data_IF_476865096994
#
_entry.id   IF_476865096994
#
_cell.length_a   1.000
_cell.length_b   1.000
_cell.length_c   1.000
_cell.angle_alpha   90.00
_cell.angle_beta   90.00
_cell.angle_gamma   90.00
#
_symmetry.space_group_name_H-M   'P 1'
#
loop_
_entity.id
_entity.type
_entity.pdbx_description
1 polymer ?
#
# COMPACT_ATOMS: atom_id res chain seq x y z
N UNK A 1 -13.67 7.86 18.01
CA UNK A 1 -14.05 7.06 16.89
C UNK A 1 -13.56 8.25 15.87
N UNK A 2 -12.64 7.11 15.60
CA UNK A 2 -11.27 7.76 14.86
C UNK A 2 -10.39 6.58 14.09
N UNK A 3 -9.69 7.05 12.46
CA UNK A 3 -9.97 6.45 11.12
C UNK A 3 -8.32 6.59 11.07
N UNK A 4 -8.17 4.75 10.63
CA UNK A 4 -7.36 4.36 9.41
C UNK A 4 -7.86 2.65 9.93
N UNK A 5 -7.50 1.67 8.64
CA UNK A 5 -6.99 2.35 7.35
C UNK A 5 -8.15 2.65 6.17
N UNK A 6 -7.81 3.08 4.91
CA UNK A 6 -8.41 2.90 3.54
C UNK A 6 -7.89 2.38 2.92
N UNK A 7 -7.74 1.67 1.51
CA UNK A 7 -6.34 1.81 0.14
C UNK A 7 -5.99 0.78 -0.11
N UNK A 8 -6.31 -0.51 0.28
CA UNK A 8 -6.53 -2.00 0.18
C UNK A 8 -7.38 -1.68 -1.15
N UNK A 9 -8.57 -1.05 -1.01
CA UNK A 9 -9.53 -0.84 -1.68
C UNK A 9 -9.55 -0.44 -3.90
N UNK A 10 -8.60 0.19 -3.69
CA UNK A 10 -8.35 0.89 -5.15
C UNK A 10 -8.05 0.15 -6.41
N UNK A 11 -7.76 -0.83 -6.08
CA UNK A 11 -7.82 -1.89 -7.31
C UNK A 11 -9.04 -2.40 -7.79
N UNK A 12 -10.02 -2.56 -7.06
CA UNK A 12 -11.12 -3.40 -7.32
C UNK A 12 -12.85 -3.18 -7.30
N UNK A 13 -12.77 -1.56 -6.55
CA UNK A 13 -14.03 -1.08 -6.51
C UNK A 13 -14.25 -0.38 -8.19
N UNK A 14 -13.15 -0.82 -8.95
CA UNK A 14 -13.46 -0.80 -10.45
C UNK A 14 -13.81 -1.96 -11.43
N UNK A 15 -14.43 -2.69 -10.40
CA UNK A 15 -14.43 -4.05 -10.99
C UNK A 15 -15.52 -5.09 -10.07
N UNK A 16 -15.61 -4.54 -8.85
CA UNK A 16 -16.48 -5.91 -8.03
C UNK A 16 -18.23 -4.73 -7.35
N UNK A 17 -18.45 -4.10 -8.14
CA UNK A 17 -19.78 -3.35 -8.25
C UNK A 17 -20.13 -2.53 -9.85
N UNK A 18 -20.78 -3.73 -10.60
CA UNK A 18 -21.95 -4.51 -10.31
C UNK A 18 -22.26 -5.39 -11.40
N UNK A 19 -22.52 -6.97 -10.21
CA UNK A 19 -22.76 -8.17 -11.01
C UNK A 19 -23.58 -8.89 -10.15
N UNK A 20 -24.50 -8.48 -9.35
CA UNK A 20 -25.80 -9.46 -9.19
C UNK A 20 -26.82 -8.01 -10.01
N UNK A 21 -26.27 -6.62 -10.85
CA UNK A 21 -27.22 -6.01 -11.67
C UNK A 21 -26.55 -6.00 -12.52
N UNK A 22 -27.05 -5.88 -13.84
CA UNK A 22 -27.65 -5.37 -15.82
C UNK A 22 -26.11 -4.85 -16.16
N UNK A 23 -25.66 -5.85 -16.88
CA UNK A 23 -25.27 -5.14 -18.35
C UNK A 23 -23.67 -3.94 -18.01
N UNK A 24 -22.31 -4.69 -17.92
CA UNK A 24 -21.95 -4.08 -19.31
C UNK A 24 -21.12 -2.50 -18.74
N UNK A 25 -20.92 -2.16 -18.11
CA UNK A 25 -19.83 -1.32 -18.22
C UNK A 25 -18.14 -1.20 -18.15
N UNK A 26 -17.93 -1.60 -19.16
CA UNK A 26 -16.57 -1.31 -18.89
C UNK A 26 -15.45 -0.20 -18.71
N UNK A 27 -14.73 -0.67 -17.18
CA UNK A 27 -14.36 0.50 -16.35
C UNK A 27 -13.21 1.82 -17.85
N UNK A 28 -13.67 2.77 -17.71
CA UNK A 28 -13.21 3.37 -18.80
C UNK A 28 -11.73 4.16 -17.88
N UNK A 29 -11.15 3.53 -19.06
CA UNK A 29 -9.74 3.15 -18.59
C UNK A 29 -8.74 4.82 -19.51
N UNK A 30 -9.49 5.78 -18.60
CA UNK A 30 -9.05 7.30 -18.81
C UNK A 30 -8.05 8.03 -17.83
N UNK A 31 -6.83 7.23 -17.25
CA UNK A 31 -5.71 7.02 -16.50
C UNK A 31 -4.89 7.71 -16.89
N UNK A 32 -4.92 9.35 -17.45
CA UNK A 32 -3.87 10.12 -16.83
C UNK A 32 -2.85 10.29 -15.60
N UNK A 33 -1.59 9.71 -16.03
CA UNK A 33 -0.79 9.60 -14.84
C UNK A 33 -0.38 11.62 -14.01
N UNK A 34 -0.30 11.06 -12.68
CA UNK A 34 -0.05 12.26 -11.91
C UNK A 34 0.64 13.14 -13.22
N UNK A 35 0.91 14.01 -13.31
CA UNK A 35 1.83 14.49 -14.69
C UNK A 35 3.05 14.54 -14.02
N UNK A 36 3.91 13.48 -14.80
CA UNK A 36 4.98 12.66 -15.20
C UNK A 36 5.92 13.51 -16.03
N UNK A 37 6.51 14.82 -16.23
CA UNK A 37 7.04 15.48 -16.81
C UNK A 37 8.96 14.65 -17.06
N UNK A 38 8.38 13.82 -16.83
CA UNK A 38 9.83 12.98 -17.25
C UNK A 38 9.90 11.61 -17.75
N UNK A 39 9.66 11.43 -19.56
CA UNK A 39 9.60 10.02 -20.09
C UNK A 39 10.55 9.71 -19.79
N UNK A 40 11.60 8.69 -18.81
CA UNK A 40 12.96 8.27 -19.32
C UNK A 40 12.54 7.09 -18.19
N UNK A 41 13.91 6.47 -17.97
CA UNK A 41 14.03 4.96 -18.07
C UNK A 41 13.51 4.70 -16.48
N UNK A 42 12.80 3.47 -16.43
CA UNK A 42 12.60 2.86 -15.36
C UNK A 42 13.34 3.29 -13.90
N UNK A 43 12.84 4.42 -13.26
CA UNK A 43 12.78 5.37 -11.87
C UNK A 43 12.68 4.25 -10.47
N UNK A 44 13.09 4.55 -9.86
CA UNK A 44 13.67 3.93 -8.55
C UNK A 44 12.94 4.13 -7.51
N UNK A 45 13.11 3.30 -6.17
CA UNK A 45 12.08 3.21 -5.20
C UNK A 45 12.65 3.14 -4.11
N UNK A 46 11.69 3.07 -2.91
CA UNK A 46 12.30 3.26 -1.52
C UNK A 46 13.41 1.72 -0.99
N UNK A 47 14.23 2.16 -0.85
CA UNK A 47 15.69 1.78 -0.89
C UNK A 47 16.16 0.33 -0.17
N UNK A 48 16.71 -0.71 -0.85
CA UNK A 48 17.06 -1.86 -0.17
C UNK A 48 18.51 -1.60 0.24
N UNK A 49 18.71 -1.66 1.72
CA UNK A 49 20.30 -1.46 1.91
C UNK A 49 21.38 -2.04 1.87
N UNK A 50 22.41 -2.09 1.29
CA UNK A 50 23.91 -3.27 0.88
C UNK A 50 23.87 -4.37 2.16
N UNK A 51 23.03 -4.11 3.51
CA UNK A 51 22.91 -4.63 4.82
C UNK A 51 21.89 -5.01 4.65
N UNK A 52 20.99 -5.24 3.97
CA UNK A 52 19.65 -5.42 4.47
C UNK A 52 19.62 -7.28 4.40
N UNK A 53 20.32 -7.81 4.11
CA UNK A 53 19.82 -9.61 4.48
C UNK A 53 19.28 -10.17 3.61
N UNK A 54 18.42 -8.96 2.62
CA UNK A 54 17.90 -9.89 1.65
C UNK A 54 18.69 -10.67 0.48
N UNK A 55 18.37 -11.60 -0.40
CA UNK A 55 18.76 -12.10 -1.50
C UNK A 55 18.26 -11.23 -2.87
N UNK A 56 19.56 -11.55 -3.54
CA UNK A 56 18.89 -10.58 -4.80
C UNK A 56 17.66 -11.44 -5.49
N UNK A 57 16.94 -12.32 -5.38
CA UNK A 57 15.65 -12.65 -5.32
C UNK A 57 14.97 -11.66 -4.67
N UNK A 58 14.74 -11.99 -3.92
CA UNK A 58 13.94 -10.85 -2.23
C UNK A 58 14.07 -9.62 -2.48
N UNK A 59 15.67 -9.30 -2.96
CA UNK A 59 15.45 -8.08 -3.64
C UNK A 59 14.68 -7.00 -4.98
N UNK A 60 14.42 -8.28 -5.83
CA UNK A 60 14.40 -8.22 -7.31
C UNK A 60 12.41 -8.33 -6.47
N UNK A 61 11.74 -8.93 -5.75
CA UNK A 61 10.50 -8.81 -5.23
C UNK A 61 10.00 -7.73 -4.71
N UNK A 62 10.89 -7.17 -3.47
CA UNK A 62 10.51 -5.79 -3.45
C UNK A 62 10.60 -4.64 -4.49
N UNK A 63 11.45 -4.45 -5.13
CA UNK A 63 11.31 -3.46 -6.31
C UNK A 63 9.90 -4.28 -6.48
N UNK A 64 9.90 -5.19 -7.18
CA UNK A 64 8.13 -5.26 -7.86
C UNK A 64 6.76 -4.77 -6.70
N UNK A 65 6.80 -5.59 -5.84
CA UNK A 65 6.19 -4.85 -5.14
C UNK A 65 5.74 -3.23 -4.75
N UNK A 66 7.18 -2.28 -4.68
CA UNK A 66 7.40 -0.94 -4.97
C UNK A 66 6.74 -0.47 -5.95
N UNK A 67 6.86 -0.92 -7.23
CA UNK A 67 6.15 -0.63 -8.40
C UNK A 67 4.86 -0.66 -8.38
N UNK A 68 4.39 -1.87 -7.60
CA UNK A 68 2.40 -1.66 -7.44
C UNK A 68 2.46 -0.91 -6.61
N UNK A 69 2.98 -0.72 -5.56
CA UNK A 69 2.91 0.74 -4.54
C UNK A 69 2.41 1.55 -4.87
N UNK A 70 3.64 1.94 -5.91
CA UNK A 70 3.45 3.66 -6.11
C UNK A 70 1.96 3.87 -7.18
N UNK A 71 1.89 2.80 -7.97
CA UNK A 71 0.73 2.79 -8.85
C UNK A 71 -0.36 2.82 -8.23
N UNK A 72 -0.78 1.90 -7.06
CA UNK A 72 -1.78 1.56 -5.89
C UNK A 72 -1.88 2.97 -5.27
N UNK A 73 -1.17 3.42 -4.39
CA UNK A 73 -0.84 4.99 -4.26
C UNK A 73 -1.62 6.12 -5.14
N UNK A 74 -1.02 5.96 -6.46
CA UNK A 74 -1.52 6.94 -7.62
C UNK A 74 -3.01 6.72 -7.60
N UNK A 75 -3.80 5.14 -7.91
CA UNK A 75 -4.82 5.27 -7.65
C UNK A 75 -5.64 5.56 -6.49
N UNK A 76 -5.33 5.77 -5.26
CA UNK A 76 -5.50 5.99 -4.34
C UNK A 76 -6.08 7.44 -4.37
N UNK A 77 -5.27 7.96 -4.81
CA UNK A 77 -5.22 9.83 -4.50
C UNK A 77 -6.43 9.98 -5.51
N UNK A 78 -6.43 9.10 -6.73
CA UNK A 78 -7.49 9.89 -7.74
C UNK A 78 -9.16 9.79 -7.59
N UNK A 79 -9.50 7.72 -6.75
CA UNK A 79 -10.43 7.45 -6.96
C UNK A 79 -11.21 8.19 -5.64
N UNK A 80 -10.18 8.75 -4.29
CA UNK A 80 -10.81 9.69 -3.30
C UNK A 80 -11.75 10.56 -3.75
N UNK A 81 -11.81 11.17 -4.65
CA UNK A 81 -12.91 11.84 -5.42
C UNK A 81 -13.99 11.37 -6.83
N UNK A 82 -13.64 10.42 -7.26
CA UNK A 82 -14.75 9.64 -8.10
C UNK A 82 -15.18 8.68 -7.86
N UNK A 83 -15.26 8.80 -5.95
CA UNK A 83 -16.36 7.40 -5.76
C UNK A 83 -16.39 7.46 -4.52
N UNK A 84 -17.19 8.37 -4.06
CA UNK A 84 -17.92 8.72 -2.50
C UNK A 84 -18.27 7.71 -1.94
N UNK A 85 -19.10 6.88 -2.67
CA UNK A 85 -19.68 5.44 -1.90
C UNK A 85 -18.49 4.34 -1.47
N UNK A 86 -17.77 4.53 -2.23
CA UNK A 86 -16.71 3.72 -1.63
C UNK A 86 -15.73 4.32 -0.26
N UNK A 87 -15.64 5.49 -0.83
CA UNK A 87 -15.20 6.49 0.40
C UNK A 87 -15.62 6.62 1.66
N UNK A 88 -16.96 6.59 1.56
CA UNK A 88 -18.06 6.78 2.77
C UNK A 88 -18.02 5.43 3.64
N UNK A 89 -18.27 3.63 2.53
CA UNK A 89 -18.08 2.55 3.30
C UNK A 89 -16.61 2.40 3.90
N UNK A 90 -15.90 2.45 3.36
CA UNK A 90 -14.70 2.11 4.12
C UNK A 90 -14.19 2.68 5.10
N UNK A 91 -14.36 4.56 4.97
CA UNK A 91 -13.92 5.46 6.12
C UNK A 91 -14.96 6.31 6.86
N UNK A 92 -16.45 5.83 6.70
CA UNK A 92 -17.42 5.75 7.47
C UNK A 92 -17.82 7.59 7.45
N UNK A 93 -17.74 8.47 6.42
CA UNK A 93 -17.36 10.11 6.18
C UNK A 93 -17.90 10.16 5.24
N UNK A 94 -18.11 11.43 4.72
CA UNK A 94 -18.04 12.08 3.51
C UNK A 94 -17.76 13.53 3.79
N UNK A 95 -16.93 13.74 4.70
CA UNK A 95 -16.30 15.46 5.40
C UNK A 95 -15.32 15.03 3.69
N UNK A 96 -15.34 16.83 2.94
CA UNK A 96 -14.63 17.16 2.00
C UNK A 96 -13.04 17.24 2.95
N UNK A 97 -12.94 17.58 3.83
CA UNK A 97 -11.64 18.01 4.59
C UNK A 97 -10.83 16.77 4.98
N UNK A 98 -11.86 15.59 5.30
CA UNK A 98 -11.39 13.94 5.36
C UNK A 98 -11.09 13.32 3.94
N UNK A 99 -11.43 14.43 2.85
CA UNK A 99 -11.16 13.62 1.65
C UNK A 99 -9.57 14.14 1.02
N UNK A 100 -9.96 15.50 1.27
CA UNK A 100 -8.58 15.98 0.72
C UNK A 100 -7.47 15.86 1.98
N UNK A 101 -7.32 15.23 3.15
CA UNK A 101 -6.21 15.07 4.33
C UNK A 101 -5.96 13.63 3.66
N UNK A 102 -6.74 12.71 3.24
CA UNK A 102 -6.42 11.49 2.66
C UNK A 102 -5.91 11.13 1.18
N UNK A 103 -6.23 12.21 0.45
CA UNK A 103 -5.53 12.50 -0.92
C UNK A 103 -4.21 13.09 -0.82
N UNK A 104 -4.02 14.04 0.13
CA UNK A 104 -2.67 14.22 0.76
C UNK A 104 -1.42 12.93 0.83
N UNK A 105 -2.23 12.34 1.99
CA UNK A 105 -1.38 11.13 2.15
C UNK A 105 -1.35 10.07 1.25
N UNK A 106 -2.24 9.89 0.22
CA UNK A 106 -1.35 9.08 -0.76
C UNK A 106 -0.85 10.00 -2.26
N UNK A 107 -0.71 10.79 -1.69
CA UNK A 107 0.78 11.70 -2.67
C UNK A 107 2.03 11.44 -1.77
N UNK A 108 1.75 11.39 -0.65
CA UNK A 108 2.71 11.41 0.00
C UNK A 108 3.32 9.56 0.01
N UNK A 109 2.57 8.59 0.20
CA UNK A 109 2.95 7.39 -0.02
C UNK A 109 3.18 6.71 -1.67
N UNK A 110 2.97 7.59 -2.47
CA UNK A 110 2.89 7.60 -3.57
C UNK A 110 4.80 8.28 -3.92
N UNK A 111 5.26 9.30 -3.46
CA UNK A 111 6.18 9.72 -3.13
C UNK A 111 7.10 8.85 -3.09
N UNK A 112 6.81 8.13 -1.63
CA UNK A 112 8.16 7.42 -0.82
C UNK A 112 7.96 6.49 -2.02
N UNK A 113 6.83 5.23 -2.00
CA UNK A 113 7.20 4.51 -3.47
C UNK A 113 7.84 4.42 -4.71
N UNK A 114 8.25 6.30 -4.59
CA UNK A 114 8.63 6.25 -6.12
C UNK A 114 9.92 6.96 -5.86
N UNK A 115 10.88 7.40 -4.30
CA UNK A 115 11.97 8.17 -4.10
C UNK A 115 12.88 7.21 -4.47
N UNK A 116 14.58 7.83 -5.06
CA UNK A 116 15.58 6.81 -5.40
C UNK A 116 16.48 6.35 -4.12
N UNK A 117 16.43 7.24 -2.43
CA UNK A 117 17.62 7.21 -1.55
C UNK A 117 17.01 7.49 -0.51
N UNK A 118 17.26 7.87 0.76
CA UNK A 118 17.64 8.66 2.10
C UNK A 118 16.04 9.21 2.71
N UNK A 119 15.11 8.75 2.77
CA UNK A 119 13.82 8.20 3.61
C UNK A 119 13.50 7.54 3.99
N UNK A 120 12.99 6.42 3.56
CA UNK A 120 12.44 5.02 4.56
C UNK A 120 13.78 4.07 3.30
N UNK A 121 14.00 3.24 4.53
CA UNK A 121 14.91 1.70 4.09
C UNK A 121 14.04 0.59 4.38
N UNK A 122 14.64 -0.70 3.46
CA UNK A 122 13.89 -1.74 3.17
C UNK A 122 15.25 -2.77 3.97
N UNK A 123 15.09 -3.80 4.91
CA UNK A 123 15.42 -4.76 5.31
C UNK A 123 14.47 -6.23 5.29
N UNK A 124 15.39 -6.97 4.79
CA UNK A 124 14.79 -8.95 5.73
C UNK A 124 15.27 -9.61 6.45
N UNK A 125 16.29 -8.48 7.26
CA UNK A 125 16.65 -8.93 8.59
C UNK A 125 15.04 -8.64 9.54
N UNK A 126 15.29 -9.62 10.57
CA UNK A 126 14.07 -9.76 11.76
C UNK A 126 15.37 -8.58 12.75
N UNK A 127 15.18 -7.08 13.50
CA UNK A 127 16.28 -7.12 14.43
C UNK A 127 15.37 -6.99 15.68
N UNK A 128 13.76 -7.22 15.36
CA UNK A 128 12.68 -6.83 16.56
C UNK A 128 12.47 -7.93 17.34
N UNK A 129 13.29 -8.16 17.86
CA UNK A 129 13.16 -10.29 18.43
C UNK A 129 12.05 -10.76 18.29
N UNK A 130 12.57 -11.59 17.06
CA UNK A 130 11.36 -12.21 16.43
C UNK A 130 9.84 -11.83 16.07
N UNK A 131 9.36 -10.63 15.70
CA UNK A 131 8.72 -9.70 15.08
C UNK A 131 8.03 -10.63 13.92
N UNK A 132 8.30 -11.26 12.97
CA UNK A 132 8.62 -11.78 12.21
C UNK A 132 7.32 -13.09 12.96
N UNK A 133 7.80 -13.57 13.45
CA UNK A 133 6.68 -14.79 14.36
C UNK A 133 6.60 -14.38 15.86
N UNK A 134 5.33 -13.97 16.19
CA UNK A 134 5.11 -13.88 17.29
C UNK A 134 4.20 -14.48 17.67
N UNK A 135 4.18 -15.47 18.93
CA UNK A 135 2.78 -16.25 19.34
C UNK A 135 2.86 -17.28 18.50
N UNK A 136 2.93 -17.70 17.48
CA UNK A 136 3.26 -18.60 16.04
C UNK A 136 2.33 -18.26 15.01
N UNK A 137 1.94 -16.60 15.31
CA UNK A 137 1.51 -16.06 14.22
C UNK A 137 3.09 -15.61 13.05
N UNK A 138 2.68 -16.17 11.92
CA UNK A 138 3.56 -15.05 10.93
C UNK A 138 3.57 -13.78 10.10
N UNK A 139 4.17 -12.64 11.04
CA UNK A 139 3.97 -11.15 9.99
C UNK A 139 4.15 -11.17 8.67
N UNK A 140 3.70 -9.82 7.70
CA UNK A 140 4.26 -9.99 6.63
C UNK A 140 5.32 -8.98 6.33
N UNK A 141 5.00 -8.29 7.22
CA UNK A 141 6.09 -7.36 7.48
C UNK A 141 6.17 -6.48 8.73
N UNK A 142 7.08 -5.79 9.06
CA UNK A 142 6.62 -4.41 10.15
C UNK A 142 7.38 -2.95 10.05
N UNK A 143 6.92 -2.01 9.85
CA UNK A 143 7.88 -0.75 10.61
C UNK A 143 8.32 -0.33 11.78
N UNK A 144 9.60 0.20 11.26
CA UNK A 144 10.00 0.76 12.67
C UNK A 144 10.18 2.87 12.42
N UNK A 145 9.23 2.87 12.55
CA UNK A 145 8.78 4.46 12.39
C UNK A 145 10.07 5.53 12.93
N UNK A 146 10.41 5.13 14.43
CA UNK A 146 11.61 6.20 14.84
C UNK A 146 12.88 5.68 13.98
N UNK A 147 12.64 4.84 13.32
CA UNK A 147 14.24 4.40 12.47
C UNK A 147 14.04 4.52 10.64
N UNK A 148 13.01 5.01 10.18
CA UNK A 148 12.37 5.28 8.67
C UNK A 148 12.55 3.77 8.03
N UNK A 149 12.35 2.57 8.63
CA UNK A 149 13.07 1.19 8.46
C UNK A 149 11.18 0.41 8.35
N UNK A 150 11.31 -0.41 7.07
CA UNK A 150 10.46 -1.25 6.76
C UNK A 150 11.21 -2.94 6.79
N UNK A 151 10.56 -3.61 7.60
CA UNK A 151 11.46 -5.10 7.60
C UNK A 151 10.53 -6.03 6.91
N UNK A 152 10.78 -6.60 6.11
CA UNK A 152 9.71 -7.80 4.80
C UNK A 152 10.26 -9.17 5.72
N UNK A 153 9.20 -9.68 6.20
CA UNK A 153 9.31 -11.16 6.75
C UNK A 153 9.41 -12.29 5.90
N UNK A 154 9.70 -13.52 6.08
CA UNK A 154 9.92 -14.51 4.99
C UNK A 154 8.58 -14.65 4.20
N UNK A 155 7.45 -15.25 4.94
CA UNK A 155 6.31 -15.42 4.59
C UNK A 155 5.26 -14.16 3.69
N UNK A 156 6.35 -12.83 3.38
CA UNK A 156 5.92 -12.15 2.45
C UNK A 156 5.84 -12.13 0.85
N UNK A 157 7.30 -13.12 0.78
CA UNK A 157 7.45 -13.58 -0.05
C UNK A 157 6.97 -15.18 -1.01
N UNK A 158 6.25 -15.81 -0.13
CA UNK A 158 4.84 -16.74 -0.57
C UNK A 158 3.61 -16.04 -0.95
N UNK A 159 3.31 -14.30 -0.49
CA UNK A 159 2.08 -14.14 -1.38
C UNK A 159 2.43 -14.04 -2.64
N UNK A 160 1.01 -13.38 -3.45
CA UNK A 160 1.22 -13.33 -4.53
C UNK A 160 1.97 -11.69 -4.93
N UNK A 161 2.49 -11.49 -6.01
CA UNK A 161 3.01 -10.34 -6.41
C UNK A 161 1.95 -9.08 -6.23
N UNK A 162 1.07 -9.30 -6.74
CA UNK A 162 -0.75 -8.60 -6.65
C UNK A 162 -1.58 -9.08 -7.58
N UNK A 163 -2.43 -9.21 -7.20
CA UNK A 163 -4.06 -9.57 -7.67
C UNK A 163 -4.74 -8.90 -8.20
N UNK A 164 -6.07 -9.70 -8.29
CA UNK A 164 -7.79 -8.79 -8.49
C UNK A 164 -8.23 -8.53 -7.70
N UNK A 165 -8.33 -9.59 -6.41
CA UNK A 165 -9.05 -9.69 -5.08
C UNK A 165 -8.95 -8.27 -3.90
N UNK A 166 -10.38 -7.82 -3.79
CA UNK A 166 -10.08 -6.47 -2.97
C UNK A 166 -9.82 -6.74 -1.88
N UNK A 167 -9.46 -7.58 -1.12
CA UNK A 167 -8.88 -7.41 -0.27
C UNK A 167 -7.45 -8.71 0.58
N UNK A 168 -7.11 -9.06 -0.67
CA UNK A 168 -5.66 -9.70 -0.40
C UNK A 168 -4.40 -9.62 0.14
N UNK A 169 -3.93 -9.32 1.13
CA UNK A 169 -2.33 -9.17 1.40
C UNK A 169 -1.23 -9.73 0.46
N UNK A 170 -1.69 -9.23 -0.76
CA UNK A 170 0.00 -9.55 -1.73
C UNK A 170 0.82 -8.55 -1.28
N UNK A 171 2.23 -9.16 -2.08
CA UNK A 171 3.23 -8.38 -1.60
C UNK A 171 3.40 -6.95 -1.82
N UNK A 172 2.64 -6.26 -2.75
CA UNK A 172 2.31 -4.65 -3.32
C UNK A 172 1.21 -4.01 -2.02
N UNK A 173 0.45 -4.80 -1.88
CA UNK A 173 -0.06 -4.07 -1.03
C UNK A 173 0.31 -3.88 0.97
N UNK A 174 1.20 -5.04 1.02
CA UNK A 174 1.78 -5.24 2.15
C UNK A 174 2.88 -3.98 2.56
N UNK A 175 3.53 -3.48 1.31
CA UNK A 175 4.93 -2.56 0.71
C UNK A 175 3.74 -1.01 1.31
N UNK A 176 2.61 -1.19 0.57
CA UNK A 176 2.20 0.08 0.94
C UNK A 176 1.69 0.59 2.28
N UNK A 177 1.07 -0.98 2.91
CA UNK A 177 0.48 -0.65 4.39
C UNK A 177 2.06 -0.26 5.27
N UNK A 178 3.00 -0.32 5.61
CA UNK A 178 4.10 -0.80 5.79
C UNK A 178 4.63 0.97 5.50
N UNK A 179 4.77 0.81 4.41
CA UNK A 179 5.48 2.52 3.88
C UNK A 179 4.02 3.81 4.83
N UNK A 180 2.99 3.27 4.80
CA UNK A 180 1.85 4.16 5.40
C UNK A 180 2.55 4.27 6.60
N UNK A 181 2.91 3.18 7.77
CA UNK A 181 2.86 3.80 8.95
C UNK A 181 4.06 4.74 8.83
N UNK A 182 5.59 4.48 8.44
CA UNK A 182 6.66 5.26 8.45
C UNK A 182 6.30 6.98 8.02
N UNK A 183 5.50 6.94 6.73
CA UNK A 183 5.07 8.36 6.08
C UNK A 183 4.33 9.41 6.85
N UNK A 184 3.63 8.57 7.78
CA UNK A 184 2.02 9.35 8.10
C UNK A 184 2.40 9.44 9.73
N UNK A 185 3.57 8.66 10.19
CA UNK A 185 4.23 8.49 11.42
C UNK A 185 2.76 7.33 12.92
N UNK A 186 2.16 6.76 12.27
CA UNK A 186 1.18 6.02 12.24
C UNK A 186 1.45 4.91 12.76
N UNK A 187 0.85 4.63 14.61
CA UNK A 187 1.93 3.51 15.08
C UNK A 187 1.40 2.34 15.20
N UNK A 188 -0.38 2.15 14.93
CA UNK A 188 -1.07 1.63 15.49
C UNK A 188 -1.65 0.55 14.17
N UNK A 189 -1.71 -0.94 14.77
CA UNK A 189 -2.93 -1.70 13.64
C UNK A 189 -4.34 -1.94 14.37
N UNK A 190 -5.37 -0.64 14.02
CA UNK A 190 -7.00 -1.03 14.52
C UNK A 190 -7.31 -1.96 14.20
N UNK A 191 -7.23 -2.74 12.76
CA UNK A 191 -7.82 -3.84 12.47
C UNK A 191 -7.11 -4.54 11.09
N UNK A 192 -7.13 -6.14 11.24
CA UNK A 192 -6.54 -6.78 9.70
C UNK A 192 -7.97 -7.19 9.00
N UNK A 193 -7.46 -7.18 7.79
CA UNK A 193 -8.05 -7.67 6.47
C UNK A 193 -9.38 -6.97 6.46
N UNK A 194 -10.04 -7.13 5.61
CA UNK A 194 -11.94 -6.51 5.43
C UNK A 194 -12.30 -6.31 6.58
N UNK A 195 -12.53 -7.84 7.28
CA UNK A 195 -13.22 -7.68 8.25
C UNK A 195 -12.63 -6.70 9.61
N UNK A 196 -11.66 -5.97 9.90
CA UNK A 196 -11.48 -5.32 10.49
C UNK A 196 -11.76 -3.73 9.74
N UNK A 197 -11.44 -3.94 8.79
CA UNK A 197 -11.99 -2.26 8.12
C UNK A 197 -13.80 -2.32 8.08
N UNK A 198 -15.10 -3.12 7.88
CA UNK A 198 -16.02 -3.57 7.28
C UNK A 198 -16.76 -3.21 8.69
N UNK A 199 -16.43 -3.34 9.60
CA UNK A 199 -16.97 -3.05 11.07
C UNK A 199 -17.33 -1.41 11.87
#
# INVERSE_FOLDING_TARGET
>A
MFFSFIFIVFHTVAISASTNIGTSLHPVYNYNTIPSHIHGALKKRAYITSNSNCSDSEASKIHAALKSCAQLASWGFHAVQSNNQLFKLIFKTDSTDIQDLVKSNFNEIYRECSRETDEVSITCRDIGAQKCVRDGVHALGYARIPYKQVIICPTFFNKPASSREATAGNQDTVILHEIAHIVLDTYEDYGYEWEGISK
#
